data_IF_267759251131
#
_entry.id   IF_267759251131
#
_cell.length_a   1.000
_cell.length_b   1.000
_cell.length_c   1.000
_cell.angle_alpha   90.00
_cell.angle_beta   90.00
_cell.angle_gamma   90.00
#
_symmetry.space_group_name_H-M   'P 1'
#
loop_
_entity.id
_entity.type
_entity.pdbx_description
1 polymer ?
#
# COMPACT_ATOMS: atom_id res chain seq x y z
N UNK A 1 -14.13 -5.49 -15.38
CA UNK A 1 -13.24 -6.61 -14.51
C UNK A 1 -12.96 -6.19 -13.09
N UNK A 2 -14.14 -7.26 -12.85
CA UNK A 2 -14.34 -6.29 -11.22
C UNK A 2 -13.42 -7.08 -10.51
N UNK A 3 -12.55 -6.15 -9.43
CA UNK A 3 -10.92 -6.78 -8.93
C UNK A 3 -11.33 -7.43 -7.54
N UNK A 4 -11.61 -8.50 -7.54
CA UNK A 4 -11.91 -9.37 -6.84
C UNK A 4 -10.37 -9.18 -5.56
N UNK A 5 -10.33 -8.80 -4.41
CA UNK A 5 -9.66 -8.74 -3.76
C UNK A 5 -9.13 -9.73 -3.12
N UNK A 6 -8.39 -10.54 -2.96
CA UNK A 6 -7.58 -11.51 -2.71
C UNK A 6 -7.53 -11.24 -1.01
N UNK A 7 -8.43 -12.53 -0.41
CA UNK A 7 -7.77 -11.99 1.19
C UNK A 7 -6.23 -12.00 1.63
N UNK A 8 -6.03 -10.56 2.15
CA UNK A 8 -4.66 -10.22 2.84
C UNK A 8 -4.43 -11.29 3.85
N UNK A 9 -2.93 -11.72 3.85
CA UNK A 9 -3.13 -12.22 5.08
C UNK A 9 -3.18 -11.00 6.39
N UNK A 10 -3.46 -10.60 7.82
CA UNK A 10 -3.51 -9.90 8.40
C UNK A 10 -2.71 -11.19 9.76
N UNK A 11 -1.55 -10.69 10.29
CA UNK A 11 -1.11 -11.28 11.34
C UNK A 11 -1.44 -9.80 12.64
N UNK A 12 -2.32 -10.58 13.34
CA UNK A 12 -2.66 -10.00 14.62
C UNK A 12 -1.57 -10.56 15.12
N UNK A 13 -1.01 -9.57 16.21
CA UNK A 13 -0.18 -9.86 17.42
C UNK A 13 -0.59 -8.70 18.52
N UNK A 14 -1.69 -9.33 19.35
CA UNK A 14 -1.70 -8.09 20.44
C UNK A 14 -2.46 -6.61 19.71
N UNK A 15 -2.13 -5.40 19.68
CA UNK A 15 -2.28 -4.02 19.70
C UNK A 15 -2.17 -3.65 18.37
N UNK A 16 -1.51 -4.56 17.63
CA UNK A 16 -0.47 -4.49 16.26
C UNK A 16 -1.11 -5.38 14.97
N UNK A 17 -1.37 -4.56 13.93
CA UNK A 17 -1.24 -6.11 12.62
C UNK A 17 -0.64 -5.18 11.38
N UNK A 18 -0.16 -6.73 10.81
CA UNK A 18 0.79 -6.18 10.07
C UNK A 18 -0.39 -6.96 8.27
N UNK A 19 -0.32 -6.37 7.49
CA UNK A 19 -0.46 -6.83 6.06
C UNK A 19 0.64 -6.84 4.77
N UNK A 20 0.37 -8.43 4.00
CA UNK A 20 1.99 -8.10 3.20
C UNK A 20 1.14 -7.67 1.68
N UNK A 21 1.81 -6.95 1.02
CA UNK A 21 1.19 -6.22 -0.22
C UNK A 21 1.93 -7.04 -0.99
N UNK A 22 1.29 -8.01 -1.68
CA UNK A 22 1.97 -8.74 -3.12
C UNK A 22 2.50 -8.10 -4.05
N UNK A 23 4.04 -8.59 -4.48
CA UNK A 23 5.08 -7.41 -5.11
C UNK A 23 4.55 -7.07 -6.32
N UNK A 24 3.46 -7.69 -7.03
CA UNK A 24 2.96 -6.80 -8.06
C UNK A 24 2.00 -5.76 -8.31
N UNK A 25 1.37 -5.14 -6.72
CA UNK A 25 0.68 -4.30 -6.49
C UNK A 25 1.31 -2.97 -5.96
N UNK A 26 3.16 -3.35 -5.79
CA UNK A 26 3.91 -2.54 -5.39
C UNK A 26 4.21 -1.83 -7.02
N UNK A 27 4.63 -2.85 -7.65
CA UNK A 27 5.54 -3.02 -9.29
C UNK A 27 4.10 -1.93 -10.29
N UNK A 28 2.65 -2.27 -10.26
CA UNK A 28 1.75 -1.45 -10.31
C UNK A 28 1.08 0.02 -9.81
N UNK A 29 1.74 0.09 -8.20
CA UNK A 29 1.74 1.54 -7.92
C UNK A 29 2.79 2.05 -8.20
N UNK A 30 4.47 1.93 -9.29
CA UNK A 30 5.32 2.12 -8.76
C UNK A 30 5.98 1.98 -7.82
N UNK A 31 6.03 1.78 -6.99
CA UNK A 31 6.71 1.93 -5.39
C UNK A 31 7.98 1.11 -5.61
N UNK A 32 8.42 0.68 -6.22
CA UNK A 32 9.80 0.12 -7.01
C UNK A 32 11.16 1.53 -6.64
N UNK A 33 11.50 1.69 -5.61
CA UNK A 33 12.40 2.66 -5.71
C UNK A 33 11.53 4.42 -5.47
N UNK A 34 10.53 4.27 -5.07
CA UNK A 34 9.92 5.27 -4.94
C UNK A 34 10.52 5.54 -3.43
N UNK A 35 10.50 6.98 -3.31
CA UNK A 35 11.44 7.94 -2.08
C UNK A 35 10.77 7.69 -0.71
N UNK A 36 9.30 7.57 -0.52
CA UNK A 36 8.55 7.60 0.52
C UNK A 36 7.08 6.82 0.10
N UNK A 37 6.73 6.80 1.07
CA UNK A 37 4.84 5.50 0.69
C UNK A 37 4.50 6.45 2.18
N UNK A 38 3.02 7.24 1.54
CA UNK A 38 1.98 7.97 2.79
C UNK A 38 0.97 6.87 2.88
N UNK A 39 0.88 6.57 4.23
CA UNK A 39 0.05 6.01 4.77
C UNK A 39 -1.28 6.54 5.24
N UNK A 40 -2.77 6.63 4.82
CA UNK A 40 -3.56 7.97 5.56
C UNK A 40 -4.81 7.07 5.50
N UNK A 41 -5.41 7.23 6.70
CA UNK A 41 -6.85 6.91 7.14
C UNK A 41 -8.18 8.07 6.61
N UNK A 42 -8.53 8.08 5.36
CA UNK A 42 -9.36 9.06 5.53
C UNK A 42 -10.73 9.01 6.27
N UNK A 43 -11.07 7.89 6.61
CA UNK A 43 -12.34 7.63 7.36
C UNK A 43 -12.41 6.04 7.68
N UNK A 44 -13.52 5.53 8.27
CA UNK A 44 -13.39 4.27 9.02
C UNK A 44 -13.25 3.23 8.15
N UNK A 45 -13.70 3.17 6.96
CA UNK A 45 -13.30 1.91 6.14
C UNK A 45 -12.45 1.91 5.33
N UNK A 46 -11.47 3.08 5.08
CA UNK A 46 -10.46 2.92 4.00
C UNK A 46 -9.14 3.27 4.43
N UNK A 47 -8.08 2.45 4.05
CA UNK A 47 -6.95 2.95 4.16
C UNK A 47 -6.04 3.34 3.25
N UNK A 48 -5.71 4.50 2.59
CA UNK A 48 -4.87 5.03 1.30
C UNK A 48 -3.74 4.76 1.28
N UNK A 49 -3.08 4.72 0.39
CA UNK A 49 -1.57 4.36 -0.06
C UNK A 49 -1.21 5.30 -1.13
N UNK A 50 -0.35 5.73 -0.81
CA UNK A 50 0.24 7.05 -2.14
C UNK A 50 1.61 6.71 -1.96
N UNK A 51 2.31 6.60 -3.02
CA UNK A 51 3.71 6.44 -3.71
C UNK A 51 4.32 7.83 -4.14
N UNK A 52 5.26 8.21 -3.35
CA UNK A 52 5.91 9.39 -3.54
C UNK A 52 6.95 9.38 -4.72
N UNK A 53 6.83 9.27 -5.41
CA UNK A 53 8.03 9.34 -6.96
C UNK A 53 8.90 10.52 -6.93
N UNK A 54 10.37 10.46 -6.01
CA UNK A 54 11.24 11.47 -6.64
C UNK A 54 11.18 12.13 -7.54
N UNK A 55 10.23 13.35 -7.90
CA UNK A 55 10.36 13.89 -9.01
C UNK A 55 11.76 14.00 -9.91
N UNK A 56 12.37 13.76 -11.25
CA UNK A 56 13.33 14.51 -12.12
C UNK A 56 13.24 15.62 -11.43
N UNK A 57 13.81 16.35 -10.78
CA UNK A 57 14.64 17.37 -11.28
C UNK A 57 15.75 16.93 -11.47
N UNK A 58 15.26 17.69 -13.25
CA UNK A 58 16.43 17.73 -14.36
C UNK A 58 16.55 18.93 -14.55
#
# INVERSE_FOLDING_TARGET
MELKVKRKIVNKRNESGMISIPPIFLENMGAIGCKEVVLSVPDRDHILIEIVRGGKND
#
